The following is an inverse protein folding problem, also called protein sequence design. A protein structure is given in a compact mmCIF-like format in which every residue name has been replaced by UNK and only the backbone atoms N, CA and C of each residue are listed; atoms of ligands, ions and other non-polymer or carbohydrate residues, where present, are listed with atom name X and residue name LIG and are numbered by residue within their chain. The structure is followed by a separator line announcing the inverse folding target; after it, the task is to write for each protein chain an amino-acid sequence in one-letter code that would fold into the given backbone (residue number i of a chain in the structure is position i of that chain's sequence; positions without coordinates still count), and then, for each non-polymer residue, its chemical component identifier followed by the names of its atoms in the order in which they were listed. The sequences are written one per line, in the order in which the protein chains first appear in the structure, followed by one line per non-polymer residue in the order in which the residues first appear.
data_IF_797080310688
#
_entry.id   IF_797080310688
#
_cell.length_a   1.000
_cell.length_b   1.000
_cell.length_c   1.000
_cell.angle_alpha   90.00
_cell.angle_beta   90.00
_cell.angle_gamma   90.00
#
_symmetry.space_group_name_H-M   'P 1'
#
loop_
_entity.id
_entity.type
_entity.pdbx_description
1 polymer ?
#
# COMPACT_ATOMS: atom_id res chain seq x y z
N UNK A 1 14.44 6.10 7.01
CA UNK A 1 14.52 6.95 5.28
C UNK A 1 13.15 6.38 4.55
N UNK A 2 12.40 6.92 3.51
CA UNK A 2 11.01 6.56 2.85
C UNK A 2 11.95 5.64 2.16
N UNK A 3 12.74 5.21 1.67
CA UNK A 3 13.06 4.07 0.71
C UNK A 3 13.42 2.47 1.62
N UNK A 4 13.49 2.74 2.98
CA UNK A 4 13.85 2.08 4.00
C UNK A 4 12.26 1.43 4.05
N UNK A 5 11.39 2.13 4.66
CA UNK A 5 10.34 2.39 4.63
C UNK A 5 9.41 1.25 3.83
N UNK A 6 9.40 2.10 2.15
CA UNK A 6 9.23 1.36 1.00
C UNK A 6 9.54 -0.15 1.36
N UNK A 7 10.94 -0.03 1.57
CA UNK A 7 11.31 -2.04 1.36
C UNK A 7 10.89 -2.53 2.16
N UNK A 8 10.52 -2.00 3.53
CA UNK A 8 9.60 -2.84 4.75
C UNK A 8 8.66 -3.62 4.25
N UNK A 9 7.34 -2.47 3.51
CA UNK A 9 5.90 -2.65 3.20
C UNK A 9 6.25 -3.48 1.85
N UNK A 10 7.21 -3.53 1.17
CA UNK A 10 7.55 -4.36 -0.40
C UNK A 10 7.89 -6.20 0.64
N UNK A 11 8.73 -6.07 1.16
CA UNK A 11 9.32 -7.40 2.11
C UNK A 11 7.66 -8.24 2.27
N UNK A 12 6.97 -7.45 3.41
CA UNK A 12 5.66 -7.98 3.49
C UNK A 12 4.93 -8.51 2.65
N UNK A 13 4.67 -7.84 1.54
CA UNK A 13 4.12 -8.20 -0.10
C UNK A 13 4.80 -9.32 -0.20
N UNK A 14 6.01 -9.26 -0.56
CA UNK A 14 6.32 -10.19 -1.06
C UNK A 14 6.25 -11.83 -0.64
N UNK A 15 6.65 -11.40 0.72
CA UNK A 15 6.57 -12.49 1.96
C UNK A 15 4.88 -13.47 1.86
N UNK A 16 3.61 -12.57 1.18
CA UNK A 16 2.55 -13.44 1.33
C UNK A 16 2.25 -14.11 -0.48
N UNK A 17 3.60 -13.76 -0.82
CA UNK A 17 3.03 -15.01 -2.28
C UNK A 17 2.83 -16.41 -2.09
N UNK A 18 3.25 -16.54 -1.16
CA UNK A 18 3.60 -18.70 -1.12
C UNK A 18 2.47 -19.27 -0.14
N UNK A 19 1.11 -18.08 0.09
CA UNK A 19 0.41 -18.69 1.28
C UNK A 19 -1.05 -17.62 1.11
N UNK A 20 -0.73 -16.29 0.43
CA UNK A 20 -1.60 -15.89 0.13
C UNK A 20 -3.06 -17.05 -1.04
N UNK A 21 -4.63 -16.00 -0.66
CA UNK A 21 -5.14 -16.57 -1.68
C UNK A 21 -4.66 -15.71 -2.78
N UNK A 22 -6.00 -16.29 -3.63
CA UNK A 22 -6.10 -15.79 -4.98
C UNK A 22 -6.45 -13.78 -4.80
N UNK A 23 -7.43 -13.66 -3.85
CA UNK A 23 -8.37 -12.62 -3.59
C UNK A 23 -6.96 -11.09 -3.26
N UNK A 24 -6.60 -11.74 -2.08
CA UNK A 24 -5.04 -11.22 -1.22
C UNK A 24 -4.21 -10.98 -2.51
N UNK A 25 -3.52 -12.36 -3.63
CA UNK A 25 -2.77 -11.81 -4.40
C UNK A 25 -2.96 -10.53 -5.49
N UNK A 26 -4.21 -10.45 -5.73
CA UNK A 26 -4.82 -9.53 -6.12
C UNK A 26 -4.56 -8.21 -5.43
N UNK A 27 -5.20 -8.23 -4.07
CA UNK A 27 -4.99 -6.92 -3.30
C UNK A 27 -3.94 -6.45 -3.17
N UNK A 28 -2.32 -7.00 -2.89
CA UNK A 28 -0.76 -7.21 -2.67
C UNK A 28 -0.29 -6.30 -3.75
N UNK A 29 -0.91 -6.93 -4.61
CA UNK A 29 -0.34 -6.51 -6.49
C UNK A 29 -1.03 -5.07 -6.50
N UNK A 30 -1.82 -4.82 -6.51
CA UNK A 30 -2.69 -3.33 -6.36
C UNK A 30 -2.06 -2.77 -5.41
N UNK A 31 -2.00 -2.85 -4.02
CA UNK A 31 -1.53 -2.05 -2.97
C UNK A 31 0.06 -1.67 -3.67
N UNK A 32 0.96 -2.80 -4.19
CA UNK A 32 2.06 -2.44 -4.77
C UNK A 32 2.00 -1.40 -5.84
N UNK A 33 1.34 -1.37 -6.57
CA UNK A 33 1.41 -0.73 -7.57
C UNK A 33 1.01 1.24 -7.35
N UNK A 34 -0.18 1.47 -5.98
CA UNK A 34 -0.26 2.55 -5.29
C UNK A 34 0.70 3.23 -4.50
N UNK A 35 1.84 2.14 -3.53
CA UNK A 35 2.67 2.14 -2.71
C UNK A 35 4.19 3.08 -4.18
N UNK A 36 3.95 2.13 -4.91
CA UNK A 36 5.38 2.78 -6.21
C UNK A 36 5.06 4.36 -6.26
N UNK A 37 3.62 4.68 -6.91
CA UNK A 37 3.78 6.05 -6.88
C UNK A 37 2.98 6.60 -5.99
N UNK A 38 2.98 6.45 -5.15
CA UNK A 38 2.92 7.21 -3.90
C UNK A 38 4.54 8.18 -3.36
N UNK A 39 5.28 6.47 -3.69
CA UNK A 39 6.59 6.84 -3.22
C UNK A 39 7.34 7.88 -4.30
N UNK A 40 7.21 7.86 -5.22
CA UNK A 40 7.85 8.44 -6.21
C UNK A 40 7.29 9.66 -6.52
N UNK A 41 6.02 9.89 -6.09
CA UNK A 41 5.55 11.46 -5.38
C UNK A 41 6.07 12.05 -4.79
N UNK A 42 6.50 11.41 -3.16
CA UNK A 42 7.29 12.29 -2.13
C UNK A 42 7.95 12.10 -2.17
N UNK A 43 9.31 11.15 -3.02
CA UNK A 43 10.77 11.53 -3.19
C UNK A 43 11.00 12.58 -3.91
N UNK A 44 9.90 13.43 -4.55
CA UNK A 44 9.93 15.17 -5.41
C UNK A 44 9.71 16.31 -4.01
N UNK A 45 9.30 15.16 -3.21
CA UNK A 45 8.21 16.63 -1.92
C UNK A 45 9.70 16.80 -0.79
N UNK A 46 9.32 17.49 0.22
CA UNK A 46 9.78 17.56 1.75
C UNK A 46 9.50 16.66 2.48
N UNK A 47 8.53 16.29 2.89
CA UNK A 47 8.20 14.87 3.48
C UNK A 47 7.99 13.57 3.32
N UNK A 48 9.40 12.98 3.82
CA UNK A 48 9.55 11.91 3.75
C UNK A 48 9.10 10.76 5.02
N UNK A 49 8.33 11.28 5.61
CA UNK A 49 7.88 10.74 6.65
C UNK A 49 6.78 8.96 6.59
N UNK A 50 6.52 8.49 7.41
CA UNK A 50 6.18 6.98 6.95
C UNK A 50 4.60 7.69 7.52
N UNK A 51 3.96 8.26 7.63
CA UNK A 51 2.94 9.17 7.79
C UNK A 51 2.55 9.95 6.15
N UNK A 52 3.78 10.29 6.03
CA UNK A 52 3.38 11.15 4.31
C UNK A 52 3.27 9.84 3.26
N UNK A 53 3.48 8.62 3.59
CA UNK A 53 3.61 7.46 2.86
C UNK A 53 2.43 7.41 2.94
N UNK A 54 1.26 7.11 4.66
CA UNK A 54 -0.01 6.22 4.82
C UNK A 54 -0.87 7.53 3.89
N UNK A 55 -0.49 8.76 3.53
CA UNK A 55 -1.37 9.27 3.68
C UNK A 55 -1.38 9.16 2.17
N UNK A 56 -0.87 9.58 1.26
CA UNK A 56 -0.43 9.54 -0.40
C UNK A 56 -1.06 8.21 -0.48
N UNK A 57 -0.67 6.83 -0.24
CA UNK A 57 -1.53 5.78 -0.51
C UNK A 57 -2.82 5.73 -0.53
N UNK A 58 -3.18 5.60 0.63
CA UNK A 58 -4.67 5.97 1.10
C UNK A 58 -5.53 7.07 0.37
N UNK A 59 -5.22 8.20 -0.07
CA UNK A 59 -5.52 9.28 -1.05
C UNK A 59 -5.77 8.27 -2.29
N UNK A 60 -5.14 7.65 -2.58
CA UNK A 60 -4.55 7.53 -3.84
C UNK A 60 -5.55 6.25 -4.20
N UNK A 61 -5.67 5.53 -2.92
CA UNK A 61 -7.05 4.39 -3.12
C UNK A 61 -8.31 4.70 -3.62
N UNK A 62 -8.18 5.70 -2.11
CA UNK A 62 -10.06 6.32 -2.00
C UNK A 62 -10.23 7.33 -3.69
N UNK A 63 -9.54 7.70 -4.32
CA UNK A 63 -9.42 8.18 -5.44
C UNK A 63 -10.07 7.41 -6.83
N UNK A 64 -9.07 6.11 -6.26
CA UNK A 64 -9.23 4.91 -7.40
C UNK A 64 -10.74 4.01 -7.22
N UNK A 65 -10.56 3.91 -6.11
CA UNK A 65 -12.07 3.65 -5.51
C UNK A 65 -13.50 4.37 -5.51
N UNK A 66 -12.94 5.54 -5.63
CA UNK A 66 -14.62 6.52 -6.19
C UNK A 66 -14.45 6.61 -7.70
N UNK A 67 -13.47 5.93 -8.34
CA UNK A 67 -13.41 5.62 -10.08
C UNK A 67 -13.95 4.93 -10.17
N UNK A 68 -14.52 3.57 -9.43
CA UNK A 68 -15.01 2.27 -9.45
C UNK A 68 -14.56 1.39 -9.98
N UNK A 69 -12.81 1.47 -9.44
CA UNK A 69 -11.86 0.27 -10.10
C UNK A 69 -11.68 -0.84 -9.46
N UNK A 70 -12.57 -0.93 -8.21
CA UNK A 70 -12.62 -2.11 -7.36
C UNK A 70 -14.38 -2.50 -7.36
N UNK A 71 -14.70 -3.77 -7.15
CA UNK A 71 -15.85 -4.35 -6.19
C UNK A 71 -16.06 -3.86 -4.85
N UNK A 72 -17.13 -3.94 -4.51
CA UNK A 72 -17.31 -3.65 -2.24
C UNK A 72 -16.41 -4.21 -1.84
N UNK A 73 -16.06 -5.65 -2.11
CA UNK A 73 -15.34 -6.89 -1.79
C UNK A 73 -13.66 -6.21 -1.88
N UNK A 74 -13.58 -6.41 -2.94
CA UNK A 74 -11.89 -5.88 -3.10
C UNK A 74 -11.41 -4.32 -2.60
N UNK A 75 -12.44 -3.39 -1.88
CA UNK A 75 -12.48 -2.33 -1.69
C UNK A 75 -11.90 -2.26 -0.65
N UNK A 76 -12.78 -3.23 0.67
CA UNK A 76 -12.87 -3.58 2.17
C UNK A 76 -11.54 -4.44 1.91
N UNK A 77 -10.84 -5.61 1.43
CA UNK A 77 -10.22 -6.35 1.11
C UNK A 77 -8.58 -5.25 1.37
N UNK A 78 -8.14 -4.45 0.17
CA UNK A 78 -7.65 -3.54 0.33
C UNK A 78 -7.31 -2.94 1.14
N UNK A 79 -8.22 -1.88 1.73
CA UNK A 79 -8.11 -0.98 2.40
C UNK A 79 -7.80 -2.00 3.94
N UNK A 80 -8.33 -2.65 4.29
CA UNK A 80 -7.72 -3.49 5.16
C UNK A 80 -6.25 -4.36 5.25
N UNK A 81 -5.60 -4.73 4.49
CA UNK A 81 -4.31 -5.17 4.10
C UNK A 81 -3.41 -3.91 3.96
N UNK A 82 -3.95 -2.82 3.43
CA UNK A 82 -3.12 -1.85 3.35
C UNK A 82 -2.91 -1.14 4.60
N UNK A 83 -3.54 -1.00 5.34
CA UNK A 83 -3.77 -0.64 7.29
C UNK A 83 -2.62 -1.27 7.56
N UNK A 84 -3.22 -3.04 7.74
CA UNK A 84 -2.02 -3.79 8.18
C UNK A 84 -0.73 -3.73 7.38
N UNK A 85 -0.81 -4.11 6.61
CA UNK A 85 1.20 -3.58 6.28
C UNK A 85 1.44 -2.69 6.35
N UNK A 86 0.80 -1.19 6.68
CA UNK A 86 1.29 0.12 7.19
C UNK A 86 1.78 -0.13 8.82
N UNK A 87 1.41 -1.06 9.72
CA UNK A 87 1.07 -0.43 10.86
C UNK A 87 2.47 -2.17 11.55
N UNK A 88 2.39 -3.13 10.43
CA UNK A 88 3.70 -4.20 10.83
C UNK A 88 4.96 -3.44 10.37
N UNK A 89 4.88 -2.36 9.10
CA UNK A 89 5.98 -1.71 8.96
C UNK A 89 6.73 -0.81 9.61
N UNK A 90 5.36 -0.20 10.66
CA UNK A 90 5.79 1.16 11.28
C UNK A 90 6.30 0.46 12.63
N UNK A 91 6.02 -0.68 13.02
CA UNK A 91 6.52 -1.52 14.57
C UNK A 91 7.82 -2.51 14.36
N UNK A 92 8.56 -2.33 13.00
CA UNK A 92 10.27 -2.94 12.87
C UNK A 92 11.05 -1.61 12.86
#
# INVERSE_FOLDING_TARGET
MIAEFESRILALIDGMVDHASDDELFASGYLRGHLTLAIAELESGDDHSAQAVHTTVSQSLEKAIGAGELSPRDQALVTDMWENLFQQASQQ
#
